data_IF_874128829579
#
_entry.id   IF_874128829579
#
_cell.length_a   1.000
_cell.length_b   1.000
_cell.length_c   1.000
_cell.angle_alpha   90.00
_cell.angle_beta   90.00
_cell.angle_gamma   90.00
#
_symmetry.space_group_name_H-M   'P 1'
#
loop_
_entity.id
_entity.type
_entity.pdbx_description
1 polymer ?
#
# COMPACT_ATOMS: atom_id res chain seq x y z
N UNK A 1 -15.41 -10.62 -26.85
CA UNK A 1 -13.81 -10.04 -26.65
C UNK A 1 -13.29 -10.14 -25.13
N UNK A 2 -13.02 -11.04 -24.26
CA UNK A 2 -12.42 -11.06 -22.95
C UNK A 2 -11.07 -10.56 -23.59
N UNK A 3 -11.32 -8.97 -23.37
CA UNK A 3 -9.80 -8.21 -22.64
C UNK A 3 -8.66 -8.59 -22.07
N UNK A 4 -7.86 -9.09 -22.61
CA UNK A 4 -6.86 -9.67 -21.88
C UNK A 4 -6.51 -8.40 -20.78
N UNK A 5 -6.75 -9.03 -19.66
CA UNK A 5 -6.53 -8.06 -18.30
C UNK A 5 -5.24 -8.15 -18.08
N UNK A 6 -4.05 -7.78 -18.57
CA UNK A 6 -2.85 -7.27 -18.61
C UNK A 6 -2.46 -6.68 -17.68
N UNK A 7 -2.07 -6.59 -16.37
CA UNK A 7 -1.46 -6.35 -15.13
C UNK A 7 0.01 -6.23 -15.47
N UNK A 8 0.43 -4.70 -15.53
CA UNK A 8 2.16 -4.68 -15.21
C UNK A 8 2.40 -4.64 -13.86
N UNK A 9 2.81 -6.03 -13.12
CA UNK A 9 2.93 -6.12 -11.43
C UNK A 9 4.10 -5.39 -11.53
N UNK A 10 5.27 -5.31 -12.18
CA UNK A 10 6.23 -4.64 -11.64
C UNK A 10 6.57 -2.97 -12.02
N UNK A 11 5.15 -2.79 -12.66
CA UNK A 11 4.85 -1.08 -12.34
C UNK A 11 3.67 -1.07 -11.56
N UNK A 12 2.98 -1.88 -10.99
CA UNK A 12 1.97 -1.99 -10.02
C UNK A 12 2.93 -1.92 -8.62
N UNK A 13 4.04 -2.96 -8.75
CA UNK A 13 4.58 -2.93 -7.36
C UNK A 13 6.09 -1.43 -7.09
N UNK A 14 6.08 -1.10 -8.59
CA UNK A 14 7.13 0.40 -8.35
C UNK A 14 5.80 1.62 -7.82
N UNK A 15 4.70 1.46 -8.22
CA UNK A 15 4.10 2.53 -7.99
C UNK A 15 3.64 2.57 -6.55
N UNK A 16 3.48 1.60 -5.98
CA UNK A 16 3.29 1.70 -4.37
C UNK A 16 4.63 2.38 -3.66
N UNK A 17 5.67 2.83 -4.18
CA UNK A 17 6.50 3.32 -3.22
C UNK A 17 5.96 4.74 -2.87
N UNK A 18 5.01 5.46 -3.75
CA UNK A 18 4.70 6.49 -3.94
C UNK A 18 3.55 6.89 -2.32
N UNK A 19 2.93 5.76 -2.30
CA UNK A 19 1.93 5.54 -1.31
C UNK A 19 2.84 5.39 0.20
N UNK A 20 3.79 4.59 0.43
CA UNK A 20 4.62 4.47 1.63
C UNK A 20 5.32 5.84 1.82
N UNK A 21 5.87 6.30 0.77
CA UNK A 21 6.70 7.88 0.65
C UNK A 21 5.62 8.74 1.64
N UNK A 22 4.38 8.86 0.76
CA UNK A 22 3.14 9.73 1.24
C UNK A 22 2.34 9.11 2.93
N UNK A 23 2.97 7.98 2.91
CA UNK A 23 2.37 7.86 4.60
C UNK A 23 3.04 8.34 5.70
N UNK A 24 4.70 8.24 5.17
CA UNK A 24 5.64 8.79 5.87
C UNK A 24 5.38 10.42 6.05
N UNK A 25 5.56 11.41 5.12
CA UNK A 25 5.08 12.23 4.96
C UNK A 25 4.16 12.86 6.09
N UNK A 26 2.92 11.79 6.04
CA UNK A 26 1.54 12.00 7.27
C UNK A 26 2.15 11.63 8.36
N UNK A 27 3.21 10.80 9.15
CA UNK A 27 3.62 10.59 9.97
C UNK A 27 4.15 12.11 10.47
N UNK A 28 5.20 12.62 9.65
CA UNK A 28 6.72 13.50 10.39
C UNK A 28 5.16 14.98 10.23
N UNK A 29 3.97 15.04 9.46
CA UNK A 29 3.17 15.78 9.61
C UNK A 29 2.60 15.66 10.88
N UNK A 30 2.07 14.52 11.55
CA UNK A 30 1.39 14.48 12.69
C UNK A 30 2.33 14.85 13.68
N UNK A 31 3.86 14.47 13.69
CA UNK A 31 4.54 14.70 14.73
C UNK A 31 4.70 16.39 14.94
N UNK A 32 4.67 17.06 13.77
CA UNK A 32 4.21 18.45 13.84
C UNK A 32 3.62 19.32 14.40
N UNK A 33 2.06 18.52 13.96
CA UNK A 33 0.87 18.99 14.58
C UNK A 33 0.95 19.03 16.16
N UNK A 34 1.35 17.73 16.66
CA UNK A 34 1.35 17.31 17.86
C UNK A 34 2.61 18.44 18.55
N UNK A 35 3.91 19.13 17.84
CA UNK A 35 4.68 19.69 18.73
C UNK A 35 4.22 21.05 18.76
N UNK A 36 3.41 21.45 17.77
CA UNK A 36 2.63 23.16 17.65
C UNK A 36 1.33 22.74 18.77
N UNK A 37 0.80 21.85 18.95
CA UNK A 37 -0.17 21.48 20.38
C UNK A 37 0.41 21.22 21.70
N UNK A 38 1.63 21.73 21.94
CA UNK A 38 2.16 21.73 22.91
C UNK A 38 1.59 22.51 24.38
N UNK A 39 0.79 21.58 25.24
CA UNK A 39 0.01 22.39 26.03
C UNK A 39 0.60 23.28 26.98
N UNK A 40 2.38 23.49 27.32
CA UNK A 40 3.00 24.41 28.08
C UNK A 40 2.81 26.05 26.65
N UNK A 41 3.30 25.80 25.84
CA UNK A 41 3.27 26.82 24.61
C UNK A 41 1.65 27.52 25.00
N UNK A 42 0.77 26.26 24.62
CA UNK A 42 -0.61 27.17 24.35
C UNK A 42 -1.19 27.83 25.45
N UNK A 43 -1.13 26.93 26.78
CA UNK A 43 -1.65 27.63 28.18
C UNK A 43 -0.94 28.95 28.48
N UNK A 44 0.62 28.91 27.94
CA UNK A 44 1.44 29.94 28.91
C UNK A 44 1.24 31.18 27.72
N UNK A 45 0.58 31.16 26.25
CA UNK A 45 0.17 32.04 25.28
C UNK A 45 -1.59 32.52 25.64
N UNK A 46 -2.04 31.70 26.22
CA UNK A 46 -3.28 31.99 26.27
C UNK A 46 -4.01 32.93 27.39
N UNK A 47 -3.11 32.74 28.38
CA UNK A 47 -3.04 33.68 29.92
C UNK A 47 -4.50 32.70 30.82
N UNK A 48 -3.89 32.76 31.79
CA UNK A 48 -4.52 32.03 33.17
C UNK A 48 -5.86 32.27 33.62
N UNK A 49 -6.55 33.28 32.64
CA UNK A 49 -8.08 33.60 33.01
C UNK A 49 -8.96 32.33 32.49
N UNK A 50 -10.26 32.86 32.86
CA UNK A 50 -11.51 32.06 32.66
C UNK A 50 -11.39 31.55 30.93
N UNK A 51 -10.99 32.96 30.05
CA UNK A 51 -11.58 32.76 28.95
C UNK A 51 -9.92 32.28 28.05
N UNK A 52 -8.64 32.27 28.77
CA UNK A 52 -7.45 31.59 28.47
C UNK A 52 -7.76 30.50 28.67
N UNK A 53 -8.01 29.78 29.77
CA UNK A 53 -8.16 28.51 29.79
C UNK A 53 -9.11 27.57 29.11
N UNK A 54 -10.69 27.97 28.76
CA UNK A 54 -11.19 28.00 27.86
C UNK A 54 -10.65 27.60 26.30
N UNK A 55 -10.03 28.76 26.01
CA UNK A 55 -9.56 28.73 24.79
C UNK A 55 -8.49 27.74 24.52
N UNK A 56 -7.52 27.39 25.44
CA UNK A 56 -6.52 26.44 25.43
C UNK A 56 -7.13 25.20 25.63
N UNK A 57 -8.09 24.43 26.47
CA UNK A 57 -8.44 23.10 26.48
C UNK A 57 -9.59 23.19 25.05
N UNK A 58 -10.06 23.60 24.45
CA UNK A 58 -10.72 23.45 22.90
C UNK A 58 -9.86 23.77 21.96
N UNK A 59 -8.58 24.65 22.14
CA UNK A 59 -7.36 24.36 21.07
C UNK A 59 -6.96 22.88 20.87
N UNK A 60 -6.37 22.51 22.78
CA UNK A 60 -5.68 21.57 22.44
C UNK A 60 -6.47 20.15 21.67
N UNK A 61 -7.97 20.31 22.03
CA UNK A 61 -8.53 19.24 21.88
C UNK A 61 -8.83 19.04 20.42
N UNK A 62 -8.80 20.14 19.60
CA UNK A 62 -9.10 20.09 18.77
C UNK A 62 -7.58 20.09 17.80
N UNK A 63 -6.26 19.99 18.57
CA UNK A 63 -5.20 19.35 17.22
C UNK A 63 -4.84 18.37 17.70
N UNK A 64 -5.52 17.55 18.88
CA UNK A 64 -5.36 16.09 19.26
C UNK A 64 -5.97 15.40 17.54
N UNK A 65 -7.65 15.76 17.37
CA UNK A 65 -8.43 15.35 17.03
C UNK A 65 -7.72 15.43 15.55
N UNK A 66 -7.46 16.47 15.23
CA UNK A 66 -6.53 16.55 13.79
C UNK A 66 -5.30 15.67 13.94
N UNK A 67 -4.28 15.70 14.49
CA UNK A 67 -3.15 14.67 14.65
C UNK A 67 -4.18 13.23 14.34
N UNK A 68 -4.90 12.90 15.58
CA UNK A 68 -5.35 11.78 15.22
C UNK A 68 -6.05 11.38 13.58
N UNK A 69 -6.74 12.14 13.21
CA UNK A 69 -6.91 12.02 11.91
C UNK A 69 -6.22 11.73 10.56
N UNK A 70 -5.24 12.80 10.97
CA UNK A 70 -4.01 12.78 9.60
C UNK A 70 -2.90 11.57 10.40
N UNK A 71 -3.11 10.67 11.37
CA UNK A 71 -2.48 9.80 11.84
C UNK A 71 -3.58 8.29 11.11
N UNK A 72 -4.50 8.18 11.27
CA UNK A 72 -5.63 7.33 10.50
C UNK A 72 -5.81 7.39 8.80
N UNK A 73 -5.44 8.25 8.42
CA UNK A 73 -4.63 8.50 6.93
C UNK A 73 -3.76 8.07 6.57
N UNK A 74 -2.76 8.21 7.40
CA UNK A 74 -1.11 7.79 6.96
C UNK A 74 -1.05 6.02 7.11
N UNK A 75 -2.32 5.69 7.96
CA UNK A 75 -2.06 4.12 8.44
C UNK A 75 -3.26 3.80 6.79
N UNK A 76 -3.87 4.48 6.69
CA UNK A 76 -4.82 3.68 5.59
C UNK A 76 -4.16 3.93 3.96
N UNK A 77 -3.14 4.99 4.13
CA UNK A 77 -2.44 5.26 2.88
C UNK A 77 -1.68 4.12 2.67
N UNK A 78 -0.72 3.86 4.07
CA UNK A 78 0.30 2.51 3.62
C UNK A 78 -0.15 1.17 3.81
N UNK A 79 -1.85 1.15 4.32
CA UNK A 79 -2.61 -0.19 4.23
C UNK A 79 -2.67 -0.28 2.77
N UNK A 80 -2.64 1.03 2.02
CA UNK A 80 -3.03 0.69 0.16
C UNK A 80 -1.68 0.35 -0.45
N UNK A 81 -0.50 0.77 0.40
CA UNK A 81 0.56 0.38 -0.26
C UNK A 81 1.09 -1.20 -0.39
N UNK A 82 0.24 -1.70 1.21
CA UNK A 82 0.67 -2.83 0.98
C UNK A 82 -0.39 -4.06 0.58
N UNK A 83 -1.47 -3.43 -0.15
CA UNK A 83 -2.35 -4.40 -0.47
C UNK A 83 -2.19 -4.34 -2.48
N UNK A 84 -1.63 -2.81 -2.38
CA UNK A 84 -0.64 -3.16 -4.13
C UNK A 84 -0.07 -3.93 -4.04
N UNK A 85 0.91 -3.97 -3.07
CA UNK A 85 2.00 -5.02 -3.58
C UNK A 85 1.38 -6.36 -2.92
N UNK A 86 0.75 -6.70 -2.54
CA UNK A 86 -0.14 -8.34 -2.45
C UNK A 86 -0.76 -8.30 -3.68
N UNK A 87 -1.40 -7.59 -4.39
CA UNK A 87 -1.84 -7.74 -5.83
C UNK A 87 -0.53 -8.16 -6.91
N UNK A 88 0.68 -7.12 -7.09
CA UNK A 88 1.33 -7.55 -7.57
C UNK A 88 1.95 -8.93 -7.33
N UNK A 89 2.02 -9.47 -6.38
CA UNK A 89 2.55 -10.59 -6.09
C UNK A 89 1.76 -11.76 -6.73
N UNK A 90 0.28 -11.45 -6.24
CA UNK A 90 -0.13 -12.51 -7.09
C UNK A 90 -0.57 -12.23 -8.18
N UNK A 91 -0.04 -10.91 -9.09
CA UNK A 91 -0.33 -11.23 -10.66
C UNK A 91 0.66 -12.15 -11.09
N UNK A 92 2.16 -12.05 -10.58
CA UNK A 92 3.37 -12.73 -10.96
C UNK A 92 3.26 -13.93 -10.29
N UNK A 93 2.85 -14.55 -9.61
CA UNK A 93 2.20 -15.98 -9.28
C UNK A 93 1.87 -16.43 -10.67
N UNK A 94 0.36 -15.91 -10.70
CA UNK A 94 -0.37 -16.27 -11.75
C UNK A 94 0.52 -16.64 -12.97
N UNK A 95 0.65 -14.97 -13.52
CA UNK A 95 1.90 -15.36 -14.99
C UNK A 95 2.83 -16.14 -14.98
N UNK A 96 3.64 -16.35 -13.70
CA UNK A 96 4.67 -18.22 -13.62
C UNK A 96 3.88 -19.27 -13.57
N UNK A 97 2.56 -19.24 -13.19
CA UNK A 97 1.42 -20.60 -12.89
C UNK A 97 1.42 -20.48 -14.45
N UNK A 98 0.84 -19.48 -15.24
CA UNK A 98 0.87 -19.83 -17.08
C UNK A 98 1.92 -19.80 -17.77
N UNK A 99 2.61 -19.59 -17.72
CA UNK A 99 4.04 -19.71 -18.43
C UNK A 99 4.38 -21.60 -17.92
N UNK A 100 4.22 -22.44 -16.92
CA UNK A 100 4.78 -23.14 -16.48
C UNK A 100 3.67 -24.18 -17.20
N UNK A 101 2.44 -24.32 -16.71
CA UNK A 101 1.72 -24.61 -17.96
C UNK A 101 1.69 -24.69 -19.09
N UNK A 102 2.02 -23.84 -20.08
CA UNK A 102 2.12 -23.92 -21.12
C UNK A 102 3.46 -24.45 -21.77
N UNK A 103 4.57 -24.64 -20.98
CA UNK A 103 5.61 -25.26 -21.06
C UNK A 103 5.06 -26.91 -20.84
N UNK A 104 4.63 -27.31 -19.85
CA UNK A 104 4.56 -28.60 -19.39
C UNK A 104 3.32 -29.15 -20.82
N UNK A 105 2.15 -28.09 -21.52
CA UNK A 105 1.69 -28.60 -22.34
C UNK A 105 2.84 -28.93 -23.86
N UNK A 106 3.74 -27.99 -24.19
CA UNK A 106 3.99 -28.20 -25.10
C UNK A 106 5.43 -29.34 -24.94
N UNK A 107 5.83 -29.52 -23.70
CA UNK A 107 6.75 -30.79 -23.81
C UNK A 107 5.55 -32.06 -23.93
N UNK A 108 4.36 -31.81 -23.34
CA UNK A 108 3.52 -32.94 -23.51
C UNK A 108 3.32 -33.50 -25.26
N UNK A 109 3.00 -32.32 -26.11
CA UNK A 109 2.95 -32.20 -27.44
C UNK A 109 4.06 -32.95 -28.20
N UNK A 110 5.55 -32.09 -27.94
CA UNK A 110 6.47 -33.14 -28.05
C UNK A 110 6.55 -34.25 -27.84
N UNK A 111 6.32 -34.92 -26.92
CA UNK A 111 6.47 -36.65 -26.47
C UNK A 111 5.56 -37.24 -27.51
N UNK A 112 4.17 -36.58 -27.06
CA UNK A 112 2.80 -37.38 -28.00
C UNK A 112 3.60 -37.73 -29.58
N UNK A 113 4.27 -36.33 -29.76
CA UNK A 113 4.50 -36.34 -31.56
C UNK A 113 5.84 -37.44 -31.52
N UNK A 114 6.73 -37.60 -30.83
CA UNK A 114 7.69 -38.77 -30.87
C UNK A 114 7.46 -39.75 -30.81
N UNK A 115 6.05 -40.34 -29.67
CA UNK A 115 5.41 -41.42 -29.63
C UNK A 115 4.94 -41.99 -30.91
N UNK A 116 4.38 -41.03 -31.49
CA UNK A 116 3.24 -41.53 -32.53
C UNK A 116 4.18 -41.57 -33.95
N UNK A 117 5.49 -40.76 -34.03
CA UNK A 117 6.78 -40.91 -35.13
C UNK A 117 7.53 -41.77 -34.95
N UNK A 118 7.45 -42.52 -33.66
CA UNK A 118 8.82 -43.79 -33.38
C UNK A 118 8.17 -44.79 -34.23
N UNK A 119 8.70 -45.69 -35.58
CA UNK A 119 7.88 -46.64 -35.67
C UNK A 119 7.64 -48.14 -34.78
N UNK A 120 7.00 -48.71 -34.69
CA UNK A 120 6.92 -50.07 -33.64
C UNK A 120 8.47 -51.07 -33.73
N UNK A 121 9.19 -50.59 -32.61
CA UNK A 121 9.90 -51.35 -32.31
C UNK A 121 9.22 -53.12 -32.05
N UNK A 122 9.95 -54.07 -33.76
CA UNK A 122 9.42 -55.00 -33.40
C UNK A 122 10.53 -55.93 -33.13
#
# INVERSE_FOLDING_TARGET
MTDQFFVDADGLDTGRNGYREKATELEALTQRIQALGSSGRVSEAAGHDKNGNAFAETHMKAVAEIRDGVRLWAKAVDGTSDAIGDMAGSFREADQGAFDMARDLQKSFLQLQEDVTKPPTA
#
